data_IF_840363505212
#
_entry.id   IF_840363505212
#
_cell.length_a   1.000
_cell.length_b   1.000
_cell.length_c   1.000
_cell.angle_alpha   90.00
_cell.angle_beta   90.00
_cell.angle_gamma   90.00
#
_symmetry.space_group_name_H-M   'P 1'
#
loop_
_entity.id
_entity.type
_entity.pdbx_description
1 polymer ?
#
# COMPACT_ATOMS: atom_id res chain seq x y z
N UNK A 1 -31.46 4.54 17.22
CA UNK A 1 -31.36 3.45 16.13
C UNK A 1 -29.97 2.64 16.03
N UNK A 2 -29.92 1.21 16.32
CA UNK A 2 -28.70 1.13 16.78
C UNK A 2 -27.90 0.60 14.89
N UNK A 3 -26.85 1.15 15.41
CA UNK A 3 -26.13 1.24 14.04
C UNK A 3 -25.85 0.10 13.71
N UNK A 4 -26.44 -0.52 12.45
CA UNK A 4 -26.08 -2.35 12.03
C UNK A 4 -24.50 -2.65 11.92
N UNK A 5 -24.05 -3.32 12.10
CA UNK A 5 -22.90 -3.90 11.83
C UNK A 5 -22.59 -4.10 10.02
N UNK A 6 -23.27 -3.63 9.19
CA UNK A 6 -22.77 -3.54 7.59
C UNK A 6 -22.52 -2.14 7.64
N UNK A 7 -23.05 -1.29 8.46
CA UNK A 7 -22.76 0.22 8.35
C UNK A 7 -21.15 0.65 9.18
N UNK A 8 -20.50 -0.48 10.09
CA UNK A 8 -19.50 -0.07 10.33
C UNK A 8 -18.68 -0.41 9.36
N UNK A 9 -18.40 -1.90 8.46
CA UNK A 9 -18.26 -1.93 7.76
C UNK A 9 -18.06 -1.20 6.58
N UNK A 10 -19.34 -0.20 6.21
CA UNK A 10 -19.00 0.49 5.20
C UNK A 10 -18.34 1.99 5.40
N UNK A 11 -18.43 1.84 6.80
CA UNK A 11 -17.23 3.15 7.22
C UNK A 11 -16.00 3.72 7.52
N UNK A 12 -16.11 2.02 7.76
CA UNK A 12 -14.52 1.62 7.62
C UNK A 12 -13.78 1.59 6.47
N UNK A 13 -14.45 0.83 5.81
CA UNK A 13 -14.15 0.62 3.98
C UNK A 13 -14.12 1.97 3.31
N UNK A 14 -15.16 3.52 3.19
CA UNK A 14 -15.02 4.72 3.04
C UNK A 14 -13.55 5.19 3.90
N UNK A 15 -13.08 5.39 4.89
CA UNK A 15 -11.95 5.54 5.65
C UNK A 15 -10.79 4.92 5.00
N UNK A 16 -10.81 3.56 5.10
CA UNK A 16 -9.70 3.35 4.31
C UNK A 16 -9.33 3.42 2.09
N UNK A 17 -10.58 3.63 2.06
CA UNK A 17 -10.89 3.82 0.59
C UNK A 17 -10.57 5.48 0.15
N UNK A 18 -10.27 6.19 1.63
CA UNK A 18 -9.94 7.55 1.51
C UNK A 18 -8.25 7.89 1.57
N UNK A 19 -8.46 7.39 2.26
CA UNK A 19 -6.47 7.30 2.45
C UNK A 19 -5.79 6.95 1.54
N UNK A 20 -5.99 5.16 1.48
CA UNK A 20 -5.77 5.11 -0.01
C UNK A 20 -6.18 5.63 -1.48
N UNK A 21 -6.78 6.73 -1.70
CA UNK A 21 -7.19 7.63 -2.82
C UNK A 21 -6.09 8.86 -2.70
N UNK A 22 -5.99 9.14 -1.31
CA UNK A 22 -5.34 10.24 -1.36
C UNK A 22 -4.08 9.89 -0.95
N UNK A 23 -3.30 8.98 -0.77
CA UNK A 23 -1.97 8.25 -1.06
C UNK A 23 -1.29 8.29 -2.65
N UNK A 24 -2.42 7.49 -3.59
CA UNK A 24 -2.05 7.85 -4.62
C UNK A 24 -2.80 8.66 -5.97
N UNK A 25 -3.65 9.72 -5.06
CA UNK A 25 -3.77 10.72 -6.17
C UNK A 25 -2.42 11.59 -6.72
N UNK A 26 -1.41 11.82 -5.74
CA UNK A 26 -0.43 12.73 -5.99
C UNK A 26 0.36 12.01 -7.06
N UNK A 27 0.44 10.30 -7.07
CA UNK A 27 1.58 9.52 -8.50
C UNK A 27 1.53 10.26 -9.20
N UNK A 28 0.58 10.40 -10.05
CA UNK A 28 0.81 11.04 -11.61
C UNK A 28 1.28 12.55 -11.42
N UNK A 29 1.69 13.55 -11.09
CA UNK A 29 2.04 15.09 -11.24
C UNK A 29 2.95 15.26 -10.24
N UNK A 30 3.09 14.52 -8.54
CA UNK A 30 4.17 15.15 -7.78
C UNK A 30 5.40 15.25 -8.41
N UNK A 31 5.97 13.84 -8.64
CA UNK A 31 7.30 13.83 -9.21
C UNK A 31 7.84 15.20 -9.99
N UNK A 32 6.99 15.06 -10.82
CA UNK A 32 7.53 16.42 -11.46
C UNK A 32 7.05 17.61 -11.03
N UNK A 33 6.13 17.78 -10.26
CA UNK A 33 6.08 19.28 -9.63
C UNK A 33 7.08 19.40 -8.36
N UNK A 34 7.35 18.23 -7.77
CA UNK A 34 8.53 18.18 -7.07
C UNK A 34 10.23 18.64 -7.71
N UNK A 35 10.07 18.17 -8.98
CA UNK A 35 11.11 18.16 -9.89
C UNK A 35 11.29 19.85 -10.50
N UNK A 36 10.18 20.36 -10.67
CA UNK A 36 9.96 21.97 -11.14
C UNK A 36 10.61 22.77 -10.02
N UNK A 37 10.24 22.32 -7.96
CA UNK A 37 10.40 23.10 -7.28
C UNK A 37 12.36 23.00 -7.25
N UNK A 38 12.88 22.31 -8.30
CA UNK A 38 14.44 22.12 -7.97
C UNK A 38 14.76 21.02 -7.29
N UNK A 39 13.88 19.62 -6.79
CA UNK A 39 13.85 18.55 -6.16
C UNK A 39 15.06 17.44 -7.23
N UNK A 40 15.78 16.78 -7.22
CA UNK A 40 16.59 15.64 -7.65
C UNK A 40 15.80 14.31 -7.34
N UNK A 41 15.75 13.13 -8.19
CA UNK A 41 14.95 12.33 -8.23
C UNK A 41 15.56 11.38 -6.66
N UNK A 42 16.65 11.71 -5.95
CA UNK A 42 16.66 11.13 -5.03
C UNK A 42 15.87 11.66 -3.75
N UNK A 43 16.30 13.03 -3.76
CA UNK A 43 14.21 13.55 -3.23
C UNK A 43 13.39 13.69 -2.78
N UNK A 44 13.01 13.17 -4.40
CA UNK A 44 11.62 12.86 -4.83
C UNK A 44 11.17 11.56 -4.54
N UNK A 45 12.34 10.62 -3.96
CA UNK A 45 12.01 9.33 -3.76
C UNK A 45 11.94 9.16 -2.02
N UNK A 46 13.09 10.40 -1.85
CA UNK A 46 12.65 10.37 -0.10
C UNK A 46 11.36 11.01 0.15
N UNK A 47 10.55 12.07 -0.35
CA UNK A 47 8.96 12.18 -0.78
C UNK A 47 8.22 11.27 -0.53
N UNK A 48 8.29 10.85 -1.46
CA UNK A 48 7.04 9.67 -1.55
C UNK A 48 7.58 8.48 -0.24
N UNK A 49 8.66 7.61 0.53
CA UNK A 49 9.10 7.56 1.21
C UNK A 49 8.64 7.60 2.95
N UNK A 50 8.81 9.43 2.57
CA UNK A 50 7.94 10.11 3.85
C UNK A 50 6.66 9.57 4.69
N UNK A 51 6.09 9.12 3.79
CA UNK A 51 5.06 9.16 4.02
C UNK A 51 5.05 7.89 4.73
N UNK A 52 5.32 7.03 4.12
CA UNK A 52 5.36 5.33 4.78
C UNK A 52 6.51 5.42 6.09
N UNK A 53 7.42 6.15 6.16
CA UNK A 53 8.26 6.63 6.74
C UNK A 53 7.86 6.55 8.37
N UNK A 54 6.53 7.63 8.33
CA UNK A 54 5.96 8.48 8.93
C UNK A 54 4.64 7.55 9.54
N UNK A 55 4.07 6.99 8.55
CA UNK A 55 3.05 6.28 8.93
C UNK A 55 3.49 4.61 9.80
N UNK A 56 4.80 4.45 9.53
CA UNK A 56 5.13 2.89 10.11
C UNK A 56 5.43 3.53 11.20
N UNK A 57 6.33 4.79 11.61
CA UNK A 57 6.35 5.04 13.47
C UNK A 57 5.20 5.46 14.22
N UNK A 58 4.29 5.95 13.39
CA UNK A 58 3.12 5.89 14.20
C UNK A 58 1.96 5.18 14.31
N UNK A 59 1.98 4.41 13.74
CA UNK A 59 0.99 2.98 13.74
C UNK A 59 1.19 2.63 15.04
N UNK A 60 2.02 1.85 15.47
CA UNK A 60 2.44 1.51 17.20
C UNK A 60 2.04 2.62 17.80
N UNK A 61 2.12 3.88 17.98
CA UNK A 61 1.60 5.02 18.64
C UNK A 61 0.29 5.01 18.56
N UNK A 62 -0.83 5.24 17.54
CA UNK A 62 -2.14 5.36 17.29
C UNK A 62 -2.84 4.22 17.63
N UNK A 63 -2.15 2.67 17.56
CA UNK A 63 -2.34 1.44 18.16
C UNK A 63 -2.85 1.78 19.33
N UNK A 64 -1.85 1.97 20.67
CA UNK A 64 -1.85 1.93 22.47
C UNK A 64 -2.73 2.98 22.34
N UNK A 65 -3.18 4.18 21.50
CA UNK A 65 -3.61 5.67 21.79
C UNK A 65 -5.49 4.63 21.60
N UNK A 66 -5.17 3.80 20.97
CA UNK A 66 -7.07 3.64 20.35
C UNK A 66 -7.16 3.15 21.10
N UNK A 67 -6.56 1.96 22.42
CA UNK A 67 -7.55 1.59 23.12
C UNK A 67 -7.43 2.40 24.47
N UNK A 68 -6.77 3.77 24.65
CA UNK A 68 -7.47 4.22 25.69
C UNK A 68 -7.99 5.50 25.62
N UNK A 69 -8.00 6.40 24.40
CA UNK A 69 -9.25 7.36 23.48
C UNK A 69 -10.63 6.44 23.48
N UNK A 70 -10.54 5.43 22.92
CA UNK A 70 -11.60 5.11 21.93
C UNK A 70 -11.53 5.47 20.43
N UNK A 71 -11.75 4.30 19.75
CA UNK A 71 -11.10 3.84 18.47
C UNK A 71 -12.31 4.79 17.12
N UNK A 72 -13.37 5.31 17.85
CA UNK A 72 -14.60 5.99 16.84
C UNK A 72 -13.48 7.69 17.07
N UNK A 73 -13.14 8.09 18.35
CA UNK A 73 -12.90 9.64 18.49
C UNK A 73 -11.79 9.59 17.47
N UNK A 74 -11.06 8.72 17.49
CA UNK A 74 -9.23 8.23 17.03
C UNK A 74 -9.42 8.70 15.12
N UNK A 75 -10.92 7.54 14.62
CA UNK A 75 -10.81 7.43 12.93
C UNK A 75 -11.14 8.55 13.03
N UNK A 76 -12.37 9.55 13.49
CA UNK A 76 -12.77 10.64 12.81
C UNK A 76 -11.59 11.93 13.47
N UNK A 77 -10.57 12.16 14.41
CA UNK A 77 -9.42 12.75 14.43
C UNK A 77 -8.88 12.33 13.45
N UNK A 78 -8.03 11.19 13.39
CA UNK A 78 -7.42 10.90 12.07
C UNK A 78 -7.46 11.16 10.36
N UNK A 79 -9.16 11.27 10.23
CA UNK A 79 -9.55 11.76 8.92
C UNK A 79 -9.69 13.02 8.35
N UNK A 80 -10.17 14.09 9.97
CA UNK A 80 -9.67 15.77 9.96
C UNK A 80 -8.28 16.14 10.12
N UNK A 81 -7.41 14.87 10.38
CA UNK A 81 -5.40 15.01 10.12
C UNK A 81 -5.50 15.42 8.91
N UNK A 82 -6.26 14.15 8.07
CA UNK A 82 -5.93 13.58 6.81
C UNK A 82 -6.17 14.81 6.37
N UNK A 83 -7.41 15.28 6.16
CA UNK A 83 -7.76 16.76 5.48
C UNK A 83 -7.10 17.95 5.40
N UNK A 84 -6.67 18.19 6.75
CA UNK A 84 -5.97 19.22 7.39
C UNK A 84 -4.40 19.28 6.29
N UNK A 85 -4.03 18.22 6.38
CA UNK A 85 -2.63 17.76 5.81
C UNK A 85 -2.21 17.71 4.01
N UNK A 86 -3.65 17.30 4.03
CA UNK A 86 -3.91 17.77 2.32
C UNK A 86 -3.76 18.91 2.13
N UNK A 87 -4.97 19.65 2.97
CA UNK A 87 -5.26 21.17 2.55
C UNK A 87 -3.95 21.90 2.51
N UNK A 88 -2.54 21.82 3.47
CA UNK A 88 -1.18 22.14 3.50
C UNK A 88 -0.77 22.12 2.01
N UNK A 89 -0.60 20.91 1.85
CA UNK A 89 0.32 19.97 0.34
C UNK A 89 -0.29 20.77 -0.28
N UNK A 90 -1.86 21.47 -0.80
CA UNK A 90 -1.97 21.86 -1.50
C UNK A 90 -1.48 23.31 -1.41
N UNK A 91 -1.25 23.55 -0.85
CA UNK A 91 -0.27 25.19 -0.58
C UNK A 91 1.01 25.11 -0.26
N UNK A 92 1.85 24.12 -0.93
CA UNK A 92 3.04 23.92 -0.42
C UNK A 92 3.93 24.38 -1.59
N UNK A 93 4.77 25.43 -1.45
CA UNK A 93 5.40 26.24 -2.46
C UNK A 93 6.45 25.94 -2.20
N UNK A 94 7.42 25.09 -1.72
CA UNK A 94 8.79 24.75 -1.65
C UNK A 94 8.89 22.81 -1.24
N UNK A 95 10.19 22.51 -1.61
CA UNK A 95 10.49 21.08 -1.17
C UNK A 95 10.08 20.75 0.21
N UNK A 96 10.79 21.67 0.93
CA UNK A 96 10.83 21.04 2.58
C UNK A 96 8.77 21.14 2.85
N UNK A 97 8.24 21.96 2.84
CA UNK A 97 6.88 21.75 2.78
C UNK A 97 5.75 20.55 2.19
N UNK A 98 6.72 20.20 1.05
CA UNK A 98 5.97 18.92 0.93
C UNK A 98 6.41 17.67 1.43
N UNK A 99 7.69 17.61 2.20
CA UNK A 99 8.44 16.64 3.05
C UNK A 99 7.36 16.64 4.26
N UNK A 100 7.20 17.91 5.15
CA UNK A 100 6.35 17.85 5.89
C UNK A 100 4.89 17.59 5.84
N UNK A 101 4.11 17.85 4.90
CA UNK A 101 2.87 17.44 4.88
C UNK A 101 2.66 16.67 4.45
N UNK A 102 3.45 15.50 3.55
CA UNK A 102 4.09 14.37 3.02
C UNK A 102 3.54 13.55 4.51
N UNK A 103 4.63 13.44 5.39
CA UNK A 103 5.28 13.11 6.77
C UNK A 103 3.54 12.99 7.83
N UNK A 104 2.80 14.43 7.89
CA UNK A 104 1.94 14.41 8.42
C UNK A 104 0.59 13.60 7.80
N UNK A 105 0.80 13.68 6.67
CA UNK A 105 -0.14 12.99 6.36
C UNK A 105 -0.14 11.73 6.41
N UNK A 106 0.82 10.60 6.66
CA UNK A 106 1.30 9.25 6.36
C UNK A 106 1.21 9.20 8.24
N UNK A 107 1.11 10.50 8.93
CA UNK A 107 1.10 10.12 10.25
C UNK A 107 -0.17 10.11 10.98
N UNK A 108 -1.55 10.86 10.06
CA UNK A 108 -2.65 10.97 10.28
C UNK A 108 -3.35 9.70 9.63
N UNK A 109 -2.67 8.98 8.15
CA UNK A 109 -2.93 8.10 7.76
C UNK A 109 -3.17 6.49 8.97
N UNK A 110 -2.03 6.54 9.87
CA UNK A 110 -1.79 5.62 10.49
C UNK A 110 -2.83 5.36 11.73
N UNK A 111 -3.82 6.24 11.88
CA UNK A 111 -5.23 6.31 12.99
C UNK A 111 -6.10 5.80 12.01
N UNK A 112 -6.75 6.49 10.76
CA UNK A 112 -7.49 5.34 10.40
C UNK A 112 -7.40 3.18 10.52
N UNK A 113 -6.03 3.21 9.88
CA UNK A 113 -6.08 1.91 9.67
C UNK A 113 -5.63 1.40 11.30
N UNK A 114 -5.23 2.07 11.91
CA UNK A 114 -4.88 0.60 13.64
C UNK A 114 -6.29 1.24 13.97
N UNK A 115 -6.99 1.78 14.03
CA UNK A 115 -8.36 2.16 14.58
C UNK A 115 -9.11 1.91 13.92
N UNK A 116 -9.62 1.84 12.49
CA UNK A 116 -10.41 1.21 11.81
C UNK A 116 -10.69 -0.30 11.81
N UNK A 117 -9.83 -1.12 11.94
CA UNK A 117 -9.35 -2.59 11.94
C UNK A 117 -9.84 -3.10 12.89
N UNK A 118 -9.02 -2.34 14.23
CA UNK A 118 -9.44 -2.70 15.55
C UNK A 118 -11.22 -2.88 15.91
N UNK A 119 -11.66 -1.60 15.36
CA UNK A 119 -13.10 -1.95 15.48
C UNK A 119 -13.93 -2.70 14.79
N UNK A 120 -13.52 -2.84 13.65
CA UNK A 120 -14.30 -4.39 12.92
C UNK A 120 -13.61 -5.59 13.73
N UNK A 121 -12.62 -5.45 14.56
CA UNK A 121 -12.45 -6.85 15.14
C UNK A 121 -13.20 -6.85 16.38
N UNK A 122 -13.95 -6.08 16.80
CA UNK A 122 -14.11 -5.63 17.88
C UNK A 122 -15.79 -5.98 17.56
N UNK A 123 -16.35 -5.39 17.05
CA UNK A 123 -17.79 -5.58 16.21
C UNK A 123 -18.19 -6.96 16.01
N UNK A 124 -17.50 -7.37 15.16
CA UNK A 124 -17.97 -8.75 14.29
C UNK A 124 -17.13 -9.78 14.97
N UNK A 125 -17.85 -11.15 14.94
CA UNK A 125 -17.60 -12.43 15.68
C UNK A 125 -16.21 -12.77 15.04
N UNK A 126 -15.03 -13.90 15.25
CA UNK A 126 -14.21 -14.86 14.97
C UNK A 126 -14.60 -15.03 13.85
N UNK A 127 -15.75 -15.69 13.33
CA UNK A 127 -16.42 -16.32 12.36
C UNK A 127 -16.56 -15.24 10.77
N UNK A 128 -17.35 -14.53 11.77
CA UNK A 128 -17.39 -13.32 10.58
C UNK A 128 -16.49 -11.72 9.97
N UNK A 129 -15.42 -11.93 11.04
CA UNK A 129 -13.99 -10.82 10.97
C UNK A 129 -13.81 -11.22 9.52
N UNK A 130 -12.88 -12.33 9.06
CA UNK A 130 -12.38 -12.49 7.65
C UNK A 130 -13.34 -11.83 6.88
N UNK A 131 -14.49 -11.82 6.75
CA UNK A 131 -15.46 -11.19 5.85
C UNK A 131 -15.52 -9.91 5.94
N UNK A 132 -15.46 -9.19 7.25
CA UNK A 132 -15.58 -7.91 7.56
C UNK A 132 -14.08 -6.88 6.70
N UNK A 133 -12.93 -8.07 7.44
CA UNK A 133 -11.66 -7.67 6.53
C UNK A 133 -11.75 -7.78 5.36
N UNK A 134 -12.29 -8.17 4.60
CA UNK A 134 -12.00 -8.38 3.25
C UNK A 134 -12.64 -7.38 2.99
N UNK A 135 -14.01 -7.17 3.33
CA UNK A 135 -14.82 -5.59 2.52
C UNK A 135 -14.05 -4.80 2.84
N UNK A 136 -13.27 -4.58 4.02
CA UNK A 136 -12.50 -3.45 4.21
C UNK A 136 -11.36 -3.29 3.47
N UNK A 137 -10.84 -3.63 3.27
CA UNK A 137 -9.46 -4.10 2.13
C UNK A 137 -10.32 -3.97 1.06
N UNK A 138 -11.47 -3.91 0.22
CA UNK A 138 -12.13 -3.59 -1.12
C UNK A 138 -12.15 -2.43 -1.16
N UNK A 139 -11.83 -1.39 0.07
CA UNK A 139 -11.89 0.35 0.00
C UNK A 139 -10.35 0.52 -0.36
N UNK A 140 -9.33 -0.61 0.28
CA UNK A 140 -7.95 -0.35 -0.18
C UNK A 140 -7.69 -0.19 -1.72
N UNK A 141 -8.00 -1.33 -2.18
CA UNK A 141 -7.69 -1.95 -4.08
C UNK A 141 -8.68 -0.73 -4.47
N UNK A 142 -9.89 0.06 -4.26
CA UNK A 142 -10.57 0.76 -5.08
C UNK A 142 -9.69 2.15 -4.84
N UNK A 143 -9.51 2.57 -3.38
CA UNK A 143 -8.78 3.90 -3.33
C UNK A 143 -7.11 3.71 -4.39
N UNK A 144 -6.67 3.07 -4.20
CA UNK A 144 -5.05 2.11 -4.75
C UNK A 144 -5.42 2.80 -6.40
N UNK A 145 -6.95 2.33 -6.91
CA UNK A 145 -7.71 2.04 -8.26
C UNK A 145 -7.79 3.29 -8.83
N UNK A 146 -8.57 4.28 -8.21
CA UNK A 146 -8.93 5.28 -8.37
C UNK A 146 -8.46 6.36 -8.09
N UNK A 147 -7.23 6.55 -7.12
CA UNK A 147 -6.12 7.46 -6.64
C UNK A 147 -5.30 8.10 -7.58
N UNK A 148 -4.31 7.85 -8.09
CA UNK A 148 -3.65 7.81 -9.49
C UNK A 148 -4.47 8.88 -10.75
N UNK A 149 -5.43 7.75 -11.32
CA UNK A 149 -6.97 8.01 -11.80
C UNK A 149 -6.95 9.74 -11.90
N UNK A 150 -8.10 9.99 -10.66
CA UNK A 150 -8.79 10.92 -10.41
C UNK A 150 -7.20 11.88 -9.96
N UNK A 151 -6.35 11.59 -9.85
CA UNK A 151 -5.23 12.76 -9.19
C UNK A 151 -5.03 13.12 -10.88
N UNK A 152 -4.55 12.51 -11.56
CA UNK A 152 -4.17 13.12 -12.61
C UNK A 152 -5.15 13.69 -13.57
N UNK A 153 -6.39 13.46 -13.50
CA UNK A 153 -7.67 14.20 -14.55
C UNK A 153 -7.85 15.37 -13.84
N UNK A 154 -8.03 14.95 -12.10
CA UNK A 154 -8.15 16.26 -11.77
C UNK A 154 -7.43 17.82 -11.84
N UNK A 155 -5.78 17.05 -11.87
CA UNK A 155 -4.82 18.18 -12.42
C UNK A 155 -4.93 18.55 -13.79
N UNK A 156 -4.80 18.23 -14.59
CA UNK A 156 -5.18 18.64 -15.95
C UNK A 156 -6.50 19.32 -16.18
N UNK A 157 -7.83 19.31 -15.16
CA UNK A 157 -8.75 19.88 -15.24
C UNK A 157 -8.72 21.37 -14.20
N UNK A 158 -7.69 21.45 -13.23
CA UNK A 158 -7.94 22.75 -12.23
C UNK A 158 -6.32 22.67 -11.93
N UNK A 159 -5.24 22.05 -12.38
CA UNK A 159 -3.84 22.43 -12.03
C UNK A 159 -3.83 21.56 -10.78
N UNK A 160 -2.66 22.47 -9.74
CA UNK A 160 -1.88 21.47 -8.49
C UNK A 160 -3.16 21.52 -7.44
N UNK A 161 -3.74 22.54 -7.20
CA UNK A 161 -4.60 22.60 -5.63
C UNK A 161 -5.83 21.65 -6.02
N UNK A 162 -6.49 21.61 -7.31
CA UNK A 162 -8.00 20.96 -7.40
C UNK A 162 -7.84 19.32 -6.89
N UNK A 163 -6.41 18.69 -7.63
CA UNK A 163 -6.79 17.07 -6.77
C UNK A 163 -7.24 17.39 -4.54
N UNK A 164 -6.20 18.28 -4.33
CA UNK A 164 -6.22 18.14 -2.98
C UNK A 164 -7.64 18.83 -2.64
N UNK A 165 -7.85 19.88 -3.10
CA UNK A 165 -8.79 20.10 -2.65
C UNK A 165 -10.56 19.19 -2.55
N UNK A 166 -10.58 18.17 -3.87
CA UNK A 166 -11.54 17.15 -4.19
C UNK A 166 -11.19 16.18 -2.87
N UNK A 167 -9.59 15.96 -2.63
CA UNK A 167 -9.15 14.70 -1.47
C UNK A 167 -10.09 15.26 -0.24
N UNK A 168 -9.48 16.46 0.49
CA UNK A 168 -9.67 16.71 1.38
C UNK A 168 -11.48 17.21 1.70
N UNK A 169 -12.33 17.46 0.49
CA UNK A 169 -13.94 17.61 1.31
C UNK A 169 -13.69 15.53 1.34
N UNK A 170 -13.11 15.13 0.46
CA UNK A 170 -13.62 13.64 0.61
C UNK A 170 -13.30 12.76 1.85
N UNK A 171 -11.84 13.22 2.58
CA UNK A 171 -11.89 12.95 4.09
C UNK A 171 -12.79 13.49 4.82
N UNK A 172 -13.31 15.07 4.66
CA UNK A 172 -13.79 15.64 5.42
C UNK A 172 -15.50 15.20 5.68
N UNK A 173 -15.74 14.42 4.64
CA UNK A 173 -17.39 13.83 4.24
C UNK A 173 -17.46 12.65 5.20
N UNK A 174 -15.71 11.65 4.78
CA UNK A 174 -15.57 10.26 5.14
C UNK A 174 -15.36 10.34 6.72
N UNK A 175 -15.32 12.08 7.88
CA UNK A 175 -14.79 12.36 8.53
C UNK A 175 -16.44 12.45 9.67
N UNK A 176 -17.50 12.97 8.75
CA UNK A 176 -18.58 13.19 8.90
C UNK A 176 -19.34 12.01 9.27
N UNK A 177 -19.39 10.88 7.72
CA UNK A 177 -20.12 9.62 8.32
C UNK A 177 -19.40 8.92 8.84
N UNK A 178 -18.48 9.11 9.58
CA UNK A 178 -17.92 8.21 10.81
C UNK A 178 -18.26 8.99 12.15
N UNK A 179 -18.57 10.21 12.45
CA UNK A 179 -19.05 10.72 13.68
C UNK A 179 -20.14 10.18 13.34
N UNK A 180 -21.02 10.54 12.30
CA UNK A 180 -22.79 10.14 12.41
C UNK A 180 -22.78 8.43 12.86
N UNK A 181 -22.30 7.78 12.00
CA UNK A 181 -22.69 6.63 12.07
C UNK A 181 -22.08 5.48 13.21
N UNK A 182 -20.71 5.96 13.48
CA UNK A 182 -19.77 4.79 14.66
C UNK A 182 -20.29 5.79 16.08
N UNK A 183 -21.13 6.93 16.10
CA UNK A 183 -21.40 7.56 17.65
C UNK A 183 -21.84 6.66 18.68
N UNK A 184 -23.13 5.54 18.10
CA UNK A 184 -23.68 4.72 18.95
C UNK A 184 -23.21 3.32 19.37
N UNK A 185 -21.97 3.03 18.77
CA UNK A 185 -21.09 1.70 18.84
C UNK A 185 -20.75 1.77 20.26
N UNK A 186 -21.35 0.74 20.44
CA UNK A 186 -20.31 0.53 22.20
C UNK A 186 -18.64 -0.10 22.49
N UNK A 187 -17.88 0.31 22.30
CA UNK A 187 -16.91 -0.15 22.27
C UNK A 187 -16.59 -0.84 23.88
N UNK A 188 -15.95 -2.12 23.43
CA UNK A 188 -15.60 -3.18 24.14
C UNK A 188 -13.87 -2.75 24.42
N UNK A 189 -13.32 -3.05 26.09
CA UNK A 189 -12.20 -2.59 26.23
C UNK A 189 -11.59 -4.11 25.18
N UNK A 190 -10.47 -4.02 24.49
CA UNK A 190 -9.60 -5.10 24.15
C UNK A 190 -8.71 -5.86 25.00
N UNK A 191 -9.03 -7.31 25.09
CA UNK A 191 -8.43 -8.35 26.29
C UNK A 191 -6.44 -7.77 25.30
N UNK A 192 -5.86 -8.02 25.74
CA UNK A 192 -4.41 -7.65 26.00
C UNK A 192 -3.86 -8.08 24.49
N UNK A 193 -3.72 -7.49 23.89
CA UNK A 193 -2.86 -7.54 22.51
C UNK A 193 -1.56 -8.39 22.59
N UNK A 194 -1.73 -9.59 21.97
CA UNK A 194 -0.04 -10.57 22.09
C UNK A 194 0.48 -10.02 20.68
N UNK A 195 1.64 -9.27 21.32
CA UNK A 195 2.99 -8.73 20.42
C UNK A 195 3.37 -9.25 19.08
N UNK A 196 3.06 -8.71 18.09
CA UNK A 196 3.48 -9.49 16.73
C UNK A 196 4.75 -9.36 16.77
N UNK A 197 5.49 -9.37 17.24
CA UNK A 197 7.34 -8.94 17.64
C UNK A 197 7.49 -10.55 17.78
N UNK A 198 6.64 -11.37 19.04
CA UNK A 198 7.40 -12.66 18.78
C UNK A 198 6.94 -13.55 18.07
N UNK A 199 6.11 -12.81 17.22
CA UNK A 199 6.38 -14.69 15.70
C UNK A 199 7.30 -13.94 14.61
N UNK A 200 7.82 -12.71 14.86
CA UNK A 200 9.01 -12.62 14.10
C UNK A 200 10.20 -12.87 13.76
N UNK A 201 10.34 -13.96 15.27
CA UNK A 201 11.33 -14.59 15.87
C UNK A 201 11.46 -15.93 14.76
N UNK A 202 10.35 -16.36 14.42
CA UNK A 202 10.45 -17.24 13.35
C UNK A 202 10.91 -16.98 11.88
N UNK A 203 11.98 -17.98 11.66
CA UNK A 203 12.72 -17.71 10.13
C UNK A 203 11.52 -17.94 9.15
N UNK A 204 10.77 -18.52 9.10
CA UNK A 204 9.73 -19.14 8.37
C UNK A 204 9.19 -17.94 7.87
N UNK A 205 8.35 -17.04 9.25
CA UNK A 205 7.43 -15.96 9.11
C UNK A 205 8.36 -14.63 8.86
N UNK A 206 9.76 -14.70 9.03
CA UNK A 206 10.34 -13.33 8.09
C UNK A 206 10.81 -13.16 6.64
N UNK A 207 10.92 -14.90 6.37
CA UNK A 207 10.95 -14.91 4.98
C UNK A 207 9.92 -14.92 3.84
N UNK A 208 8.38 -15.27 5.09
CA UNK A 208 7.30 -14.96 3.90
C UNK A 208 6.49 -13.42 4.23
N UNK A 209 6.63 -12.55 5.27
CA UNK A 209 6.45 -11.10 5.07
C UNK A 209 7.47 -10.56 4.54
N UNK A 210 8.84 -11.27 4.59
CA UNK A 210 9.66 -10.25 3.50
C UNK A 210 9.11 -10.22 1.95
N UNK A 211 8.51 -11.07 1.42
CA UNK A 211 7.78 -10.97 0.49
C UNK A 211 6.64 -9.98 -0.03
N UNK A 212 5.60 -9.74 1.07
CA UNK A 212 5.27 -8.65 1.10
C UNK A 212 5.80 -7.21 1.01
N UNK A 213 7.23 -6.70 1.82
CA UNK A 213 7.78 -5.99 1.54
C UNK A 213 8.19 -6.15 0.29
N UNK A 214 9.01 -7.28 -0.11
CA UNK A 214 9.52 -6.89 -1.79
C UNK A 214 8.12 -6.84 -2.88
N UNK A 215 7.27 -7.28 -2.68
CA UNK A 215 6.01 -6.66 -3.46
C UNK A 215 5.23 -5.19 -3.20
N UNK A 216 5.37 -4.81 -2.51
CA UNK A 216 5.27 -3.32 -1.92
C UNK A 216 6.13 -2.55 -2.60
N UNK A 217 7.84 -2.70 -2.28
CA UNK A 217 8.97 -1.94 -3.12
C UNK A 217 8.83 -2.16 -4.26
N UNK A 218 8.59 -2.93 -5.04
CA UNK A 218 8.26 -3.08 -6.31
C UNK A 218 7.34 -2.09 -6.98
N UNK A 219 6.31 -2.20 -6.34
CA UNK A 219 4.88 -0.53 -6.57
C UNK A 219 5.65 0.65 -5.87
N UNK A 220 5.87 0.66 -4.69
CA UNK A 220 6.21 1.83 -4.26
C UNK A 220 7.32 2.60 -5.42
N UNK A 221 8.47 2.05 -5.87
CA UNK A 221 9.64 2.30 -6.78
C UNK A 221 8.86 3.00 -7.33
N UNK A 222 7.94 2.34 -8.63
CA UNK A 222 7.85 3.10 -9.42
C UNK A 222 6.79 4.65 -9.53
N UNK A 223 6.53 4.58 -8.76
CA UNK A 223 5.47 5.42 -8.17
C UNK A 223 6.51 6.65 -7.85
N UNK A 224 7.60 7.32 -7.75
CA UNK A 224 8.43 8.93 -7.64
C UNK A 224 9.34 8.74 -8.96
N UNK A 225 9.35 7.28 -10.28
CA UNK A 225 10.34 7.28 -10.86
C UNK A 225 9.87 7.10 -12.33
N UNK A 226 8.66 6.52 -12.46
CA UNK A 226 7.84 6.22 -14.01
C UNK A 226 7.12 7.21 -14.55
N UNK A 227 6.16 7.97 -13.15
CA UNK A 227 5.60 9.87 -13.88
C UNK A 227 6.49 10.35 -14.85
N UNK A 228 7.78 10.67 -14.29
CA UNK A 228 8.95 11.67 -14.57
C UNK A 228 9.09 10.62 -16.47
N UNK A 229 9.78 9.68 -16.24
CA UNK A 229 9.87 8.95 -17.46
C UNK A 229 8.79 8.83 -18.73
N UNK A 230 7.48 8.58 -18.57
CA UNK A 230 6.48 8.73 -19.25
C UNK A 230 5.74 10.03 -19.73
N UNK A 231 6.26 11.28 -18.82
CA UNK A 231 6.48 12.52 -18.98
C UNK A 231 7.44 13.08 -20.53
N UNK A 232 8.40 12.61 -19.98
CA UNK A 232 10.01 12.93 -20.84
C UNK A 232 9.92 12.52 -22.32
N UNK A 233 9.73 10.78 -22.12
CA UNK A 233 9.74 9.77 -23.09
C UNK A 233 8.83 9.54 -23.97
N UNK A 234 7.77 9.78 -23.70
CA UNK A 234 6.28 9.55 -24.28
C UNK A 234 5.65 10.48 -24.03
N UNK A 235 5.88 11.61 -23.81
CA UNK A 235 4.95 12.84 -23.79
C UNK A 235 3.69 12.84 -23.04
N UNK A 236 3.43 11.71 -22.02
CA UNK A 236 2.14 11.37 -21.84
C UNK A 236 1.84 13.13 -20.70
N UNK A 237 0.56 13.47 -20.87
CA UNK A 237 -0.02 14.20 -19.67
C UNK A 237 -0.41 13.25 -18.30
N UNK A 238 -0.67 13.97 -17.17
CA UNK A 238 -1.03 13.70 -15.93
C UNK A 238 -1.99 12.77 -15.90
N UNK A 239 -3.27 13.13 -16.69
CA UNK A 239 -4.35 12.14 -16.75
C UNK A 239 -4.10 11.19 -17.20
N UNK A 240 -2.98 10.65 -18.39
CA UNK A 240 -2.39 9.60 -18.85
C UNK A 240 -1.60 8.94 -18.20
N UNK A 241 -1.16 9.31 -17.61
CA UNK A 241 -0.07 9.05 -16.48
C UNK A 241 -0.85 7.96 -15.22
N UNK A 242 -1.78 8.70 -15.19
CA UNK A 242 -2.80 8.26 -13.87
C UNK A 242 -3.46 6.92 -14.45
N UNK A 243 -3.97 6.89 -15.98
CA UNK A 243 -4.57 5.71 -16.18
C UNK A 243 -3.43 4.70 -16.47
N UNK A 244 -2.49 4.72 -16.79
CA UNK A 244 -1.37 3.77 -16.60
C UNK A 244 -0.91 3.27 -15.17
N UNK A 245 -1.20 3.85 -14.23
CA UNK A 245 -1.32 3.37 -12.86
C UNK A 245 -2.65 2.31 -12.49
N UNK A 246 -3.72 2.78 -13.38
CA UNK A 246 -4.87 1.91 -13.38
C UNK A 246 -4.79 0.89 -14.12
N UNK A 247 -4.14 0.44 -15.61
CA UNK A 247 -3.53 -0.51 -15.58
C UNK A 247 -2.97 -1.64 -14.85
N UNK A 248 -1.85 -1.14 -13.87
CA UNK A 248 -0.91 -1.95 -13.02
C UNK A 248 -2.12 -2.92 -12.31
N UNK A 249 -3.38 -1.99 -11.61
CA UNK A 249 -3.91 -2.34 -10.53
C UNK A 249 -5.64 -2.86 -11.52
N UNK A 250 -5.93 -2.94 -12.36
CA UNK A 250 -6.39 -3.85 -12.79
C UNK A 250 -6.38 -5.02 -12.71
N UNK A 251 -4.68 -5.24 -13.87
CA UNK A 251 -3.94 -6.41 -14.23
C UNK A 251 -4.14 -7.19 -12.83
N UNK A 252 -3.61 -6.30 -11.77
CA UNK A 252 -3.51 -7.37 -10.40
C UNK A 252 -5.27 -7.59 -9.97
N UNK A 253 -6.35 -6.81 -9.99
CA UNK A 253 -7.00 -7.11 -8.98
C UNK A 253 -8.05 -7.88 -9.97
N UNK A 254 -8.45 -7.76 -11.55
CA UNK A 254 -8.56 -9.23 -12.20
C UNK A 254 -8.07 -10.11 -12.42
N UNK A 255 -7.05 -10.53 -12.12
CA UNK A 255 -6.10 -11.90 -12.41
C UNK A 255 -6.07 -12.13 -10.78
N UNK A 256 -6.15 -11.74 -9.63
CA UNK A 256 -6.24 -12.46 -8.05
C UNK A 256 -7.28 -13.32 -7.56
N UNK A 257 -8.23 -14.03 -7.91
CA UNK A 257 -8.90 -14.54 -7.67
C UNK A 257 -8.35 -16.08 -8.69
N UNK A 258 -7.79 -15.57 -10.39
CA UNK A 258 -7.57 -16.68 -10.76
C UNK A 258 -5.87 -16.82 -10.23
N UNK A 259 -5.48 -16.00 -9.60
CA UNK A 259 -3.54 -16.39 -8.74
C UNK A 259 -4.24 -17.67 -7.45
N UNK A 260 -5.77 -16.73 -7.11
CA UNK A 260 -6.01 -17.60 -5.83
C UNK A 260 -6.12 -18.80 -6.03
N UNK A 261 -6.83 -19.14 -7.17
CA UNK A 261 -6.80 -20.73 -7.15
C UNK A 261 -5.99 -21.67 -7.72
N UNK A 262 -4.77 -20.91 -8.39
CA UNK A 262 -4.00 -21.40 -8.98
C UNK A 262 -3.20 -21.61 -7.85
N UNK A 263 -2.72 -20.89 -7.16
CA UNK A 263 -1.55 -21.00 -5.80
C UNK A 263 -2.14 -22.30 -4.75
N UNK A 264 -3.75 -22.41 -4.99
CA UNK A 264 -4.15 -23.58 -4.25
C UNK A 264 -3.36 -24.82 -5.13
N UNK A 265 -3.65 -24.68 -5.89
CA UNK A 265 -3.46 -25.98 -6.80
C UNK A 265 -1.72 -26.59 -6.40
N UNK A 266 -0.95 -25.72 -7.14
CA UNK A 266 0.43 -25.48 -7.45
C UNK A 266 1.51 -25.37 -6.44
N UNK A 267 0.38 -24.83 -5.20
CA UNK A 267 0.94 -24.26 -4.02
C UNK A 267 1.79 -22.37 -3.99
N UNK A 268 1.00 -22.29 -2.77
CA UNK A 268 1.59 -20.63 -2.96
C UNK A 268 2.85 -20.41 -2.77
N UNK A 269 4.12 -21.11 -2.33
CA UNK A 269 5.72 -20.75 -2.59
C UNK A 269 6.00 -20.91 -4.09
N UNK A 270 5.21 -21.61 -4.91
CA UNK A 270 5.66 -21.78 -6.02
C UNK A 270 5.14 -20.88 -7.04
N UNK A 271 3.95 -20.29 -6.39
CA UNK A 271 3.18 -19.13 -7.44
C UNK A 271 4.32 -18.13 -6.85
N UNK A 272 4.66 -17.49 -5.73
CA UNK A 272 5.11 -16.78 -5.21
C UNK A 272 6.39 -16.37 -6.21
N UNK A 273 7.41 -17.67 -6.27
CA UNK A 273 8.59 -17.99 -7.01
C UNK A 273 7.99 -17.40 -8.55
N UNK A 274 7.05 -17.64 -9.20
CA UNK A 274 7.35 -17.26 -10.36
C UNK A 274 7.11 -16.14 -10.58
N UNK A 275 5.96 -15.08 -9.49
CA UNK A 275 5.23 -13.62 -9.79
C UNK A 275 6.76 -13.11 -9.58
N UNK A 276 7.69 -13.94 -8.66
CA UNK A 276 9.48 -12.84 -8.38
C UNK A 276 9.91 -12.91 -9.35
N UNK A 277 9.82 -13.94 -10.33
CA UNK A 277 10.78 -14.22 -11.52
C UNK A 277 10.62 -12.91 -12.45
N UNK A 278 8.71 -12.99 -12.61
CA UNK A 278 8.53 -12.20 -13.77
C UNK A 278 8.73 -10.96 -13.45
N UNK A 279 8.71 -10.66 -12.30
CA UNK A 279 8.50 -8.81 -11.19
C UNK A 279 10.09 -8.29 -11.90
N UNK A 280 10.99 -9.79 -11.89
CA UNK A 280 11.83 -8.97 -11.94
C UNK A 280 12.91 -9.23 -13.04
N UNK A 281 12.30 -9.45 -14.21
CA UNK A 281 12.10 -9.47 -15.80
C UNK A 281 11.70 -8.32 -15.89
N UNK A 282 10.29 -8.00 -15.46
CA UNK A 282 9.02 -6.94 -16.36
C UNK A 282 9.41 -5.77 -15.65
N UNK A 283 10.12 -5.71 -14.00
CA UNK A 283 10.15 -3.97 -13.87
C UNK A 283 11.55 -3.28 -15.00
N UNK A 284 12.31 -3.86 -15.04
CA UNK A 284 13.72 -3.41 -15.96
C UNK A 284 13.04 -3.27 -17.22
N UNK A 285 11.93 -3.96 -18.03
CA UNK A 285 11.43 -3.49 -19.52
C UNK A 285 10.32 -2.16 -19.07
N UNK A 286 10.32 -1.61 -18.04
CA UNK A 286 9.41 -0.67 -17.85
C UNK A 286 9.92 0.36 -18.43
N UNK A 287 11.55 0.46 -18.17
CA UNK A 287 12.44 1.94 -18.97
C UNK A 287 13.00 1.92 -20.27
N UNK A 288 12.22 1.31 -20.46
CA UNK A 288 12.40 0.75 -22.18
C UNK A 288 11.62 1.48 -23.39
N UNK A 289 10.21 1.33 -22.71
CA UNK A 289 8.96 1.47 -24.17
C UNK A 289 9.71 2.57 -24.43
N UNK A 290 9.22 3.39 -25.97
CA UNK A 290 8.90 4.15 -26.39
C UNK A 290 8.22 4.19 -27.32
N UNK A 291 6.84 3.03 -27.13
CA UNK A 291 5.38 3.32 -27.82
C UNK A 291 4.36 2.67 -26.56
N UNK A 292 3.84 3.97 -26.17
CA UNK A 292 2.16 3.68 -25.38
C UNK A 292 1.81 1.88 -24.98
N UNK A 293 1.68 1.41 -26.45
CA UNK A 293 1.06 -0.05 -26.16
C UNK A 293 1.83 -1.05 -25.63
N UNK A 294 3.39 -0.50 -25.91
CA UNK A 294 4.43 -1.31 -25.07
C UNK A 294 4.59 -1.24 -23.75
N UNK A 295 4.41 0.03 -23.63
CA UNK A 295 3.91 0.24 -21.98
C UNK A 295 2.83 -0.18 -21.11
N UNK A 296 1.65 0.06 -21.66
CA UNK A 296 0.60 -0.56 -21.32
C UNK A 296 0.93 -2.27 -21.21
N UNK A 297 1.16 -3.17 -22.35
CA UNK A 297 1.55 -4.52 -21.55
C UNK A 297 2.67 -4.65 -20.88
N UNK A 298 3.26 -3.80 -20.69
CA UNK A 298 4.51 -4.70 -19.54
C UNK A 298 4.12 -3.90 -17.99
N UNK A 299 3.13 -2.49 -17.73
CA UNK A 299 3.02 -2.65 -16.83
C UNK A 299 1.62 -3.41 -16.41
N UNK A 300 0.66 -3.89 -17.15
CA UNK A 300 -0.50 -5.14 -17.33
C UNK A 300 0.40 -6.67 -16.80
N UNK A 301 1.40 -6.76 -17.67
CA UNK A 301 2.42 -7.97 -16.70
C UNK A 301 3.23 -7.61 -15.60
N UNK A 302 3.83 -6.84 -15.09
CA UNK A 302 4.04 -6.07 -13.67
C UNK A 302 2.88 -6.30 -12.44
N UNK A 303 1.66 -5.69 -13.10
CA UNK A 303 0.26 -5.95 -12.37
C UNK A 303 0.16 -7.59 -12.05
N UNK A 304 0.21 -8.53 -12.99
CA UNK A 304 -0.36 -9.67 -12.80
C UNK A 304 0.96 -10.22 -11.97
N UNK A 305 2.26 -9.94 -12.20
CA UNK A 305 3.76 -10.00 -11.54
C UNK A 305 3.10 -10.05 -10.00
N UNK A 306 2.88 -8.68 -9.71
CA UNK A 306 2.50 -8.32 -8.36
C UNK A 306 1.20 -9.26 -7.91
N UNK A 307 0.19 -10.07 -8.42
CA UNK A 307 -0.77 -10.31 -8.42
C UNK A 307 0.13 -12.04 -7.61
N UNK A 308 0.46 -12.09 -8.26
CA UNK A 308 1.30 -13.63 -8.36
C UNK A 308 2.68 -13.81 -6.93
N UNK A 309 2.60 -12.38 -6.76
CA UNK A 309 3.55 -12.13 -5.01
C UNK A 309 2.51 -12.04 -4.01
N UNK A 310 1.51 -11.16 -4.03
CA UNK A 310 0.64 -10.41 -3.09
C UNK A 310 -0.33 -11.54 -2.78
N UNK A 311 -1.25 -12.46 -3.58
CA UNK A 311 -2.51 -13.09 -3.30
C UNK A 311 -1.75 -13.96 -2.35
N UNK A 312 -0.89 -15.10 -2.84
CA UNK A 312 -0.37 -16.12 -1.84
C UNK A 312 0.31 -16.03 -0.85
N UNK A 313 0.85 -14.94 -0.68
CA UNK A 313 1.64 -14.62 0.64
C UNK A 313 0.98 -14.04 2.08
N UNK A 314 -0.40 -13.48 2.21
CA UNK A 314 -1.15 -13.51 3.01
C UNK A 314 -1.30 -14.82 3.49
N UNK A 315 -2.13 -16.04 2.77
CA UNK A 315 -2.56 -17.39 3.18
C UNK A 315 -1.44 -17.70 3.96
N UNK A 316 0.12 -18.19 3.08
CA UNK A 316 1.00 -18.54 3.40
C UNK A 316 1.29 -17.95 4.61
N UNK A 317 1.39 -17.11 4.95
CA UNK A 317 1.72 -15.96 6.39
C UNK A 317 0.82 -16.62 7.34
N UNK A 318 -0.39 -16.99 7.16
CA UNK A 318 -1.51 -17.66 7.71
C UNK A 318 -1.25 -18.89 8.21
N UNK A 319 -0.66 -20.17 7.05
CA UNK A 319 -0.43 -21.72 7.54
C UNK A 319 0.63 -20.89 8.80
N UNK A 320 2.28 -20.43 8.73
CA UNK A 320 2.87 -20.80 8.96
C UNK A 320 2.55 -19.88 10.37
N UNK A 321 1.91 -19.05 10.89
CA UNK A 321 1.68 -18.36 12.11
C UNK A 321 1.19 -19.85 12.87
N UNK A 322 0.10 -20.19 11.89
CA UNK A 322 -0.85 -21.52 12.94
C UNK A 322 0.34 -22.53 13.09
N UNK A 323 0.94 -22.83 12.49
CA UNK A 323 2.03 -23.91 12.46
C UNK A 323 3.17 -23.54 13.63
N UNK A 324 3.51 -22.59 13.91
CA UNK A 324 4.47 -21.91 14.81
C UNK A 324 3.56 -21.80 16.23
N UNK A 325 2.52 -21.98 16.73
CA UNK A 325 1.56 -21.91 17.88
C UNK A 325 0.81 -20.54 17.85
N UNK A 326 0.57 -19.42 17.07
CA UNK A 326 -0.25 -18.33 17.18
C UNK A 326 -1.23 -18.52 16.30
N UNK A 327 -2.70 -18.54 16.59
CA UNK A 327 -3.72 -18.90 16.06
C UNK A 327 -4.50 -17.51 15.36
N UNK A 328 -4.06 -16.39 16.05
CA UNK A 328 -4.45 -15.05 15.88
C UNK A 328 -4.40 -14.30 14.28
N UNK A 329 -5.53 -14.40 13.71
CA UNK A 329 -5.26 -13.61 11.95
C UNK A 329 -4.92 -12.16 12.48
N UNK A 330 -5.26 -11.54 13.37
CA UNK A 330 -4.93 -10.11 13.61
C UNK A 330 -3.39 -9.65 13.54
N UNK A 331 -2.98 -10.59 14.33
CA UNK A 331 -1.54 -10.85 14.47
C UNK A 331 -0.69 -11.10 13.05
N UNK A 332 -1.03 -11.82 12.54
CA UNK A 332 -0.75 -12.20 11.13
C UNK A 332 -0.57 -11.36 10.20
N UNK A 333 -1.97 -10.63 10.25
CA UNK A 333 -2.05 -9.50 9.33
C UNK A 333 -1.57 -8.48 9.82
N UNK A 334 -0.87 -7.89 11.09
CA UNK A 334 0.13 -6.90 11.47
C UNK A 334 1.13 -7.30 11.39
N UNK A 335 1.87 -8.35 10.98
CA UNK A 335 3.39 -8.96 10.58
C UNK A 335 2.96 -8.63 8.75
N UNK A 336 2.23 -8.75 8.75
CA UNK A 336 1.88 -8.50 7.17
C UNK A 336 2.00 -7.43 6.75
N UNK A 337 1.39 -6.33 7.08
CA UNK A 337 1.43 -4.70 7.03
C UNK A 337 2.51 -4.05 7.61
N UNK A 338 3.35 -4.30 8.73
CA UNK A 338 4.79 -3.87 8.56
C UNK A 338 5.54 -4.29 7.56
N UNK A 339 5.65 -5.37 7.26
CA UNK A 339 6.66 -5.78 5.97
C UNK A 339 5.93 -4.99 4.81
N UNK A 340 4.80 -4.85 4.46
CA UNK A 340 4.43 -4.21 3.33
C UNK A 340 5.08 -2.74 3.57
N UNK A 341 4.73 -1.83 4.79
CA UNK A 341 4.33 -0.41 4.80
C UNK A 341 6.26 -0.46 4.96
N UNK A 342 7.08 -1.28 5.59
CA UNK A 342 8.73 -1.06 5.07
C UNK A 342 9.44 -1.20 3.72
N UNK A 343 8.31 -2.27 2.63
CA UNK A 343 8.44 -2.31 1.47
C UNK A 343 8.20 -0.63 0.96
N UNK A 344 7.03 -0.18 1.28
CA UNK A 344 6.89 1.30 0.80
C UNK A 344 7.79 2.33 1.06
N UNK A 345 8.76 1.95 1.85
CA UNK A 345 9.18 2.80 2.76
C UNK A 345 10.82 2.91 1.78
N UNK A 346 11.21 1.87 1.53
CA UNK A 346 12.91 1.12 0.61
C UNK A 346 12.33 1.29 -0.54
N UNK A 347 11.09 0.82 -1.34
CA UNK A 347 11.06 0.82 -2.86
C UNK A 347 11.74 2.59 -3.32
N UNK A 348 11.27 3.37 -2.79
CA UNK A 348 11.37 4.78 -3.66
C UNK A 348 12.44 5.36 -3.33
N UNK A 349 13.01 5.09 -2.34
CA UNK A 349 14.27 5.32 -1.90
C UNK A 349 15.68 4.63 -2.58
N UNK A 350 15.61 3.39 -2.64
CA UNK A 350 16.12 2.71 -3.58
C UNK A 350 16.01 2.57 -5.36
N UNK A 351 15.13 3.01 -5.92
CA UNK A 351 15.06 3.03 -6.85
C UNK A 351 15.18 4.51 -6.96
N UNK A 352 14.42 5.83 -6.89
CA UNK A 352 14.99 6.38 -6.82
C UNK A 352 16.45 7.50 -6.80
N UNK A 353 17.55 6.54 -5.71
CA UNK A 353 18.48 7.02 -5.63
C UNK A 353 19.35 6.32 -7.08
N UNK A 354 19.18 5.32 -7.16
CA UNK A 354 19.38 4.08 -8.21
C UNK A 354 19.71 5.24 -9.47
N UNK A 355 18.16 6.11 -10.12
CA UNK A 355 17.49 6.30 -10.74
C UNK A 355 18.79 8.09 -10.95
N UNK A 356 18.87 8.57 -9.88
CA UNK A 356 19.57 9.81 -9.84
C UNK A 356 21.24 9.76 -10.17
N UNK A 357 21.87 8.64 -9.87
CA UNK A 357 23.05 8.14 -10.06
C UNK A 357 23.19 7.26 -10.81
N UNK A 358 22.62 6.83 -11.69
CA UNK A 358 22.92 5.91 -12.96
C UNK A 358 21.66 5.95 -13.97
N UNK A 359 20.67 6.57 -13.66
CA UNK A 359 19.63 6.27 -14.89
C UNK A 359 18.21 5.61 -14.30
N UNK A 360 17.27 5.82 -14.70
CA UNK A 360 16.02 4.78 -14.85
C UNK A 360 16.31 3.34 -15.00
N UNK A 361 16.94 3.15 -16.26
CA UNK A 361 17.18 1.74 -16.45
C UNK A 361 17.97 0.97 -15.72
N UNK A 362 19.01 1.85 -15.68
CA UNK A 362 20.38 0.63 -14.55
C UNK A 362 19.59 0.63 -13.14
N UNK A 363 18.99 1.57 -12.34
CA UNK A 363 18.06 1.41 -11.22
C UNK A 363 17.05 0.26 -11.37
N UNK A 364 15.87 0.18 -12.31
CA UNK A 364 15.22 -0.97 -12.38
C UNK A 364 15.87 -2.40 -13.16
N UNK A 365 16.97 -2.13 -13.42
CA UNK A 365 18.04 -3.29 -14.00
C UNK A 365 18.64 -4.12 -12.23
N UNK A 366 19.53 -3.24 -11.76
CA UNK A 366 19.59 -3.48 -10.45
C UNK A 366 18.59 -3.77 -9.31
N UNK A 367 17.32 -2.96 -9.27
CA UNK A 367 16.33 -3.22 -8.46
C UNK A 367 15.67 -5.23 -9.02
N UNK A 368 15.28 -5.39 -9.86
CA UNK A 368 15.53 -6.47 -10.80
C UNK A 368 16.41 -7.62 -10.10
N UNK A 369 17.62 -7.64 -9.85
CA UNK A 369 18.64 -8.21 -9.36
C UNK A 369 18.47 -8.32 -7.92
N UNK A 370 18.20 -7.71 -7.40
CA UNK A 370 17.93 -7.50 -5.92
C UNK A 370 16.72 -8.25 -5.85
N UNK A 371 15.82 -8.25 -6.76
CA UNK A 371 14.61 -9.05 -6.22
C UNK A 371 14.78 -10.40 -6.27
N UNK A 372 15.72 -10.72 -7.64
CA UNK A 372 16.20 -12.30 -7.75
C UNK A 372 16.95 -12.41 -6.87
N UNK A 373 17.34 -12.32 -5.96
CA UNK A 373 18.48 -12.46 -4.94
C UNK A 373 17.61 -13.36 -3.53
N UNK A 374 16.18 -12.56 -3.77
CA UNK A 374 14.95 -13.10 -2.87
C UNK A 374 14.77 -14.47 -3.03
N UNK A 375 14.76 -15.08 -4.19
CA UNK A 375 14.59 -16.01 -4.36
C UNK A 375 15.26 -17.64 -3.54
N UNK A 376 16.26 -16.72 -3.20
CA UNK A 376 17.28 -17.80 -2.65
C UNK A 376 16.75 -18.37 -1.05
N UNK A 377 16.32 -17.47 -0.43
CA UNK A 377 15.42 -18.00 1.02
C UNK A 377 14.22 -18.69 0.69
N UNK A 378 13.66 -18.08 -0.25
CA UNK A 378 12.25 -18.81 -1.01
C UNK A 378 12.40 -20.29 -1.21
N UNK A 379 12.97 -20.56 -2.52
CA UNK A 379 13.52 -21.91 -2.51
C UNK A 379 14.15 -22.91 -1.40
N UNK A 380 14.67 -22.08 -0.42
CA UNK A 380 15.34 -23.21 0.71
C UNK A 380 13.72 -22.98 1.19
N UNK A 381 13.31 -22.37 1.35
CA UNK A 381 11.68 -22.47 2.77
C UNK A 381 11.18 -23.94 1.93
N UNK A 382 10.63 -23.64 0.53
CA UNK A 382 10.10 -24.30 -0.44
C UNK A 382 10.78 -26.04 -0.28
N UNK A 383 12.02 -26.46 -0.31
CA UNK A 383 12.66 -27.76 -0.18
C UNK A 383 12.57 -28.26 1.24
N UNK A 384 12.30 -27.26 2.37
CA UNK A 384 12.29 -28.05 3.31
C UNK A 384 10.44 -28.02 3.44
N UNK A 385 9.51 -28.20 2.90
CA UNK A 385 8.38 -28.21 2.93
C UNK A 385 7.91 -29.62 2.18
N UNK A 386 8.78 -30.06 1.06
CA UNK A 386 8.88 -31.41 0.80
C UNK A 386 9.46 -31.93 0.74
N UNK A 387 10.54 -31.80 2.00
CA UNK A 387 11.60 -33.34 2.60
C UNK A 387 10.70 -33.00 4.14
N UNK A 388 9.56 -33.13 4.69
CA UNK A 388 9.60 -33.50 6.40
C UNK A 388 10.71 -34.46 6.49
N UNK A 389 11.54 -34.08 7.31
CA UNK A 389 12.31 -34.74 7.71
C UNK A 389 11.58 -36.31 8.20
N UNK A 390 12.11 -37.61 7.64
CA UNK A 390 11.96 -38.83 8.53
C UNK A 390 12.24 -38.93 9.41
#
# INVERSE_FOLDING_TARGET
MKTSKKMVVIVIMITIFTDMLMYGLVVPFLPMHAEYLGASQSEIGFLFASYAIALFIATPIFGALADRMGRKKLIVLGLIGLAITTIVFAFATNFLLLILARSLQGVAAAIPWTAGLALLAEVFSKEEHGTAMGMAMSGQASGVLLGPLLGGWLFELGGYQLPFFVAAGMALLAALLSFVFLRNITETRAESFTSPFRILRHKQVLIIAGIAAVGASIFASIEPTLPIHLSENLNLSPGIIGSMFVVITLAYGLTAPMIGTFSTRIGHVKTIIIGVGMAAIVLPLNAFPTLIWVQILTLAVLGISLGMILTPTLPKLADISHSVGNPSQGVTFAVYNTAYSFGMMVGPLVASTLADGFGLKTAYLVMGLLIILYLFPLNKLNSKIISPKA
#
